data_IF_083596404753
#
_entry.id   IF_083596404753
#
_cell.length_a   1.000
_cell.length_b   1.000
_cell.length_c   1.000
_cell.angle_alpha   90.00
_cell.angle_beta   90.00
_cell.angle_gamma   90.00
#
_symmetry.space_group_name_H-M   'P 1'
#
loop_
_entity.id
_entity.type
_entity.pdbx_description
1 polymer ?
#
# COMPACT_ATOMS: atom_id res chain seq x y z
N UNK A 1 -22.48 19.15 29.05
CA UNK A 1 -22.56 19.70 27.54
C UNK A 1 -23.22 18.79 26.79
N UNK A 2 -23.52 19.39 25.57
CA UNK A 2 -24.31 18.05 24.91
C UNK A 2 -23.65 17.81 23.33
N UNK A 3 -23.78 16.58 22.99
CA UNK A 3 -23.20 15.98 22.47
C UNK A 3 -22.72 17.01 20.89
N UNK A 4 -23.61 18.15 20.49
CA UNK A 4 -23.73 18.93 19.30
C UNK A 4 -22.78 20.20 19.37
N UNK A 5 -22.43 20.50 21.00
CA UNK A 5 -21.89 21.89 21.69
C UNK A 5 -20.38 21.48 21.40
N UNK A 6 -20.02 19.86 21.91
CA UNK A 6 -19.03 19.44 21.47
C UNK A 6 -17.91 19.18 20.22
N UNK A 7 -19.28 18.75 19.29
CA UNK A 7 -18.65 18.77 18.01
C UNK A 7 -18.72 20.29 17.00
N UNK A 8 -18.91 21.11 17.51
CA UNK A 8 -19.09 22.34 17.14
C UNK A 8 -17.60 23.06 17.75
N UNK A 9 -17.84 23.00 19.14
CA UNK A 9 -16.14 23.28 19.33
C UNK A 9 -14.98 22.31 19.23
N UNK A 10 -15.27 21.69 18.09
CA UNK A 10 -13.90 20.50 18.17
C UNK A 10 -13.74 21.21 16.51
N UNK A 11 -14.95 21.51 15.64
CA UNK A 11 -14.70 22.15 14.42
C UNK A 11 -14.02 23.59 14.15
N UNK A 12 -14.90 24.77 15.11
CA UNK A 12 -13.85 25.45 15.52
C UNK A 12 -12.11 25.69 15.44
N UNK A 13 -12.04 24.30 16.39
CA UNK A 13 -10.49 24.21 16.89
C UNK A 13 -9.57 23.07 15.82
N UNK A 14 -10.79 22.69 15.14
CA UNK A 14 -9.69 21.84 13.91
C UNK A 14 -8.95 22.56 13.03
N UNK A 15 -7.41 22.05 13.29
CA UNK A 15 -6.28 23.37 12.86
C UNK A 15 -6.38 23.41 11.39
N UNK A 16 -6.22 24.12 10.65
CA UNK A 16 -6.26 24.57 8.86
C UNK A 16 -5.56 23.54 8.41
N UNK A 17 -4.07 23.26 8.82
CA UNK A 17 -2.79 22.18 8.67
C UNK A 17 -2.73 21.50 9.36
N UNK A 18 -2.83 19.75 8.41
CA UNK A 18 -2.28 18.69 9.40
C UNK A 18 -0.80 19.39 9.03
N UNK A 19 0.12 19.25 9.98
CA UNK A 19 1.46 18.63 9.55
C UNK A 19 2.08 17.32 9.98
N UNK A 20 2.06 16.51 9.16
CA UNK A 20 2.92 15.19 9.62
C UNK A 20 4.31 15.33 9.48
N UNK A 21 4.79 14.96 10.66
CA UNK A 21 6.36 14.49 11.08
C UNK A 21 6.97 14.05 9.63
N UNK A 22 6.44 13.07 8.92
CA UNK A 22 6.94 12.27 7.60
C UNK A 22 6.62 13.46 6.44
N UNK A 23 5.86 14.79 6.81
CA UNK A 23 6.09 15.51 5.34
C UNK A 23 7.62 16.50 5.43
N UNK A 24 8.24 16.43 6.81
CA UNK A 24 9.05 17.39 7.30
C UNK A 24 10.11 16.23 6.89
N UNK A 25 9.89 15.16 7.02
CA UNK A 25 11.38 13.95 6.77
C UNK A 25 11.38 13.86 4.99
N UNK A 26 10.07 13.90 4.47
CA UNK A 26 10.20 14.07 3.37
C UNK A 26 10.37 15.32 2.60
N UNK A 27 10.48 16.23 2.70
CA UNK A 27 10.70 17.46 2.28
C UNK A 27 12.37 17.54 1.74
N UNK A 28 13.15 16.84 2.61
CA UNK A 28 14.81 16.78 2.29
C UNK A 28 15.13 15.24 0.96
N UNK A 29 13.95 14.90 0.41
CA UNK A 29 13.95 13.82 -0.35
C UNK A 29 13.33 14.10 -1.51
N UNK A 30 13.53 13.49 -2.71
CA UNK A 30 12.53 13.79 -3.54
C UNK A 30 11.32 12.91 -3.25
N UNK A 31 10.94 12.81 -2.19
CA UNK A 31 9.87 11.61 -1.95
C UNK A 31 8.73 12.68 -1.73
N UNK A 32 7.54 12.02 -2.25
CA UNK A 32 6.06 12.70 -2.61
C UNK A 32 5.41 11.36 -1.18
N UNK A 33 4.50 12.02 -0.48
CA UNK A 33 3.61 11.23 0.83
C UNK A 33 2.67 10.91 -0.24
N UNK A 34 2.03 9.60 -0.40
CA UNK A 34 0.83 9.05 -1.03
C UNK A 34 -0.22 8.96 0.32
N UNK A 35 -1.40 10.13 0.43
CA UNK A 35 -2.56 9.89 1.42
C UNK A 35 -3.64 9.18 1.14
N UNK A 36 -4.05 8.23 2.18
CA UNK A 36 -5.02 7.51 1.45
C UNK A 36 -6.34 8.04 2.35
N UNK A 37 -7.28 7.99 1.89
CA UNK A 37 -8.55 8.15 2.80
C UNK A 37 -8.65 6.91 3.84
N UNK A 38 -9.43 7.76 4.94
CA UNK A 38 -9.31 6.74 6.37
C UNK A 38 -10.31 5.58 5.94
N UNK A 39 -10.09 4.71 6.58
CA UNK A 39 -10.50 3.44 6.69
C UNK A 39 -10.63 2.41 5.19
N UNK A 40 -9.84 3.21 4.12
CA UNK A 40 -9.95 2.36 2.84
C UNK A 40 -8.41 1.34 2.97
N UNK A 41 -8.57 0.35 3.64
CA UNK A 41 -7.05 -0.26 3.37
C UNK A 41 -7.26 -0.94 2.13
N UNK A 42 -8.27 -1.51 1.43
CA UNK A 42 -8.24 -1.69 -0.06
C UNK A 42 -7.13 -0.98 -0.88
N UNK A 43 -7.08 0.33 -0.77
CA UNK A 43 -6.40 1.55 -1.37
C UNK A 43 -4.65 1.22 -0.84
N UNK A 44 -4.47 0.53 -0.15
CA UNK A 44 -2.69 0.54 0.41
C UNK A 44 -2.47 -0.77 0.33
N UNK A 45 -1.42 -0.85 -0.62
CA UNK A 45 -0.70 -2.02 -2.09
C UNK A 45 -0.16 -2.94 -0.81
N UNK A 46 0.39 -2.76 0.04
CA UNK A 46 0.70 -3.42 1.62
C UNK A 46 -0.34 -4.33 2.00
N UNK A 47 -1.16 -4.10 2.31
CA UNK A 47 -2.20 -4.83 2.87
C UNK A 47 -2.56 -5.54 2.44
N UNK A 48 -3.04 -5.11 0.88
CA UNK A 48 -3.23 -6.37 -0.01
C UNK A 48 -1.98 -7.35 -0.17
N UNK A 49 -0.96 -7.15 -0.26
CA UNK A 49 0.34 -8.08 -0.38
C UNK A 49 0.43 -9.05 1.24
N UNK A 50 -0.15 -8.33 2.53
CA UNK A 50 0.17 -8.65 3.56
C UNK A 50 -0.92 -9.98 3.68
N UNK A 51 -2.48 -9.36 3.34
CA UNK A 51 -3.16 -10.34 3.56
C UNK A 51 -3.41 -11.73 2.21
N UNK A 52 -2.45 -11.28 1.48
CA UNK A 52 -2.08 -12.18 0.12
C UNK A 52 -1.21 -13.41 0.90
N UNK A 53 -0.09 -12.48 1.69
CA UNK A 53 0.97 -13.38 2.81
C UNK A 53 0.22 -14.35 3.55
N UNK A 54 -0.69 -13.30 4.42
CA UNK A 54 -1.22 -14.39 5.09
C UNK A 54 -2.08 -15.65 4.94
N UNK A 55 -2.97 -15.48 4.10
CA UNK A 55 -3.76 -16.75 3.61
C UNK A 55 -2.69 -17.64 2.38
N UNK A 56 -1.04 -17.61 2.21
CA UNK A 56 -0.18 -18.53 1.79
C UNK A 56 0.48 -19.32 2.52
N UNK A 57 0.76 -18.64 3.81
CA UNK A 57 0.95 -19.09 4.99
C UNK A 57 0.32 -19.72 5.93
N UNK A 58 -0.98 -19.44 6.09
CA UNK A 58 -2.12 -20.05 6.91
C UNK A 58 -2.10 -21.16 7.36
N UNK A 59 -1.53 -22.31 6.49
CA UNK A 59 -1.57 -23.55 6.72
C UNK A 59 -0.21 -24.12 7.59
N UNK A 60 0.53 -23.17 7.31
CA UNK A 60 1.94 -23.98 7.58
C UNK A 60 1.77 -23.16 9.42
N UNK A 61 1.97 -24.18 10.28
CA UNK A 61 1.54 -24.01 11.96
C UNK A 61 3.36 -23.97 12.24
N UNK A 62 3.45 -22.97 13.20
CA UNK A 62 5.02 -21.90 13.29
C UNK A 62 4.60 -22.05 15.11
N UNK A 63 5.67 -22.50 15.32
CA UNK A 63 6.64 -21.97 16.69
C UNK A 63 6.87 -20.49 16.29
N UNK A 64 5.84 -19.48 16.64
CA UNK A 64 5.98 -18.08 16.62
C UNK A 64 6.79 -17.06 17.11
N UNK A 65 8.05 -17.98 16.87
CA UNK A 65 9.36 -17.09 17.60
C UNK A 65 9.86 -16.28 16.74
N UNK A 66 10.01 -15.22 16.83
CA UNK A 66 10.49 -13.98 16.37
C UNK A 66 11.61 -14.66 14.56
N UNK A 67 12.36 -15.59 14.96
CA UNK A 67 13.57 -16.45 14.00
C UNK A 67 12.84 -16.95 12.75
N UNK A 68 11.29 -17.33 13.95
CA UNK A 68 10.38 -18.29 12.28
C UNK A 68 9.99 -17.21 11.63
N UNK A 69 9.08 -16.31 11.80
CA UNK A 69 8.85 -15.18 11.28
C UNK A 69 9.60 -14.80 10.27
N UNK A 70 10.68 -14.25 10.44
CA UNK A 70 11.71 -13.92 9.83
C UNK A 70 11.71 -14.36 8.41
N UNK A 71 11.90 -15.98 8.82
CA UNK A 71 12.50 -16.75 7.55
C UNK A 71 11.20 -16.92 6.30
N UNK A 72 9.69 -17.23 7.03
CA UNK A 72 8.93 -17.18 6.18
C UNK A 72 8.73 -15.57 5.92
N UNK A 73 8.68 -14.57 6.22
CA UNK A 73 8.73 -13.57 5.16
C UNK A 73 9.55 -12.97 4.55
N UNK A 74 11.53 -13.59 4.29
CA UNK A 74 11.72 -13.64 3.46
C UNK A 74 11.33 -14.61 2.29
N UNK A 75 11.27 -15.86 2.55
CA UNK A 75 10.88 -17.08 1.53
C UNK A 75 9.72 -16.14 0.93
N UNK A 76 8.56 -15.86 1.59
CA UNK A 76 7.51 -15.30 0.57
C UNK A 76 7.81 -14.10 0.11
N UNK A 77 8.69 -12.78 0.38
CA UNK A 77 9.49 -12.23 -0.78
C UNK A 77 9.70 -12.42 -1.31
N UNK A 78 10.52 -13.43 -1.36
CA UNK A 78 11.81 -13.62 -2.52
C UNK A 78 10.38 -14.72 -3.47
N UNK A 79 9.66 -15.53 -2.85
CA UNK A 79 8.97 -16.04 -4.16
C UNK A 79 7.58 -14.98 -4.92
N UNK A 80 7.71 -13.93 -4.46
CA UNK A 80 6.62 -12.73 -4.79
C UNK A 80 7.49 -12.12 -5.66
N UNK A 81 8.79 -11.91 -5.38
CA UNK A 81 9.56 -11.18 -7.19
C UNK A 81 9.52 -12.12 -7.98
N UNK A 82 10.40 -13.36 -7.57
CA UNK A 82 10.57 -14.28 -8.62
C UNK A 82 8.95 -14.42 -9.81
N UNK A 83 7.90 -14.59 -9.18
CA UNK A 83 7.14 -14.52 -10.00
C UNK A 83 6.51 -13.62 -10.63
N UNK A 84 6.77 -12.00 -10.39
CA UNK A 84 6.25 -10.73 -10.66
C UNK A 84 7.86 -10.80 -12.27
N UNK A 85 8.78 -11.29 -11.51
CA UNK A 85 10.04 -11.30 -12.79
C UNK A 85 9.54 -12.33 -13.92
N UNK A 86 9.12 -13.46 -13.27
CA UNK A 86 8.51 -14.19 -14.60
C UNK A 86 7.24 -13.92 -15.64
N UNK A 87 6.67 -13.00 -14.71
CA UNK A 87 5.51 -12.68 -15.88
C UNK A 87 6.12 -11.02 -16.31
N UNK A 88 6.95 -10.54 -16.15
CA UNK A 88 7.74 -9.22 -16.89
C UNK A 88 8.69 -10.03 -18.33
N UNK A 89 8.85 -11.07 -18.02
CA UNK A 89 9.70 -11.99 -18.85
C UNK A 89 8.90 -12.63 -19.72
N UNK A 90 7.64 -13.13 -19.27
CA UNK A 90 6.85 -13.89 -19.96
C UNK A 90 5.84 -12.52 -20.98
N UNK A 91 5.48 -11.73 -20.48
CA UNK A 91 4.81 -10.33 -21.66
C UNK A 91 6.20 -10.28 -22.34
N UNK A 92 7.95 -10.08 -22.44
CA UNK A 92 8.60 -9.74 -23.13
C UNK A 92 8.46 -10.15 -24.14
N UNK A 93 8.34 -12.02 -24.24
CA UNK A 93 8.18 -12.34 -25.20
C UNK A 93 7.56 -12.55 -26.29
N UNK A 94 5.98 -11.72 -25.67
CA UNK A 94 4.45 -12.29 -26.24
C UNK A 94 4.89 -10.55 -27.28
N UNK A 95 5.11 -9.64 -27.49
CA UNK A 95 5.43 -8.63 -27.38
C UNK A 95 5.50 -8.53 -29.03
N UNK A 96 5.52 -9.45 -29.80
CA UNK A 96 5.66 -9.59 -31.32
C UNK A 96 4.61 -9.74 -32.05
N UNK A 97 3.30 -9.37 -31.43
CA UNK A 97 2.53 -8.58 -32.52
C UNK A 97 0.96 -7.96 -31.72
N UNK A 98 0.98 -6.56 -32.74
CA UNK A 98 -0.41 -5.74 -32.31
C UNK A 98 -0.87 -5.07 -31.03
N UNK A 99 -0.47 -3.53 -31.92
CA UNK A 99 -1.51 -2.60 -32.15
C UNK A 99 -1.51 -1.43 -30.82
N UNK A 100 -0.73 -0.40 -30.70
CA UNK A 100 -0.81 0.80 -30.62
C UNK A 100 -2.07 1.14 -30.18
N UNK A 101 -2.43 0.95 -28.89
CA UNK A 101 -3.98 1.65 -28.25
C UNK A 101 -3.57 1.81 -26.94
N UNK A 102 -3.58 3.78 -27.08
CA UNK A 102 -3.73 4.48 -26.08
C UNK A 102 -4.32 4.71 -25.40
N UNK A 103 -4.52 4.20 -23.95
CA UNK A 103 -5.19 4.06 -22.75
C UNK A 103 -4.57 4.20 -21.42
N UNK A 104 -4.23 5.53 -21.36
CA UNK A 104 -3.74 6.39 -20.32
C UNK A 104 -4.89 7.25 -19.80
N UNK A 105 -6.24 6.98 -19.16
CA UNK A 105 -7.45 8.13 -18.61
C UNK A 105 -6.82 8.20 -17.70
N UNK A 106 -6.48 9.68 -17.43
CA UNK A 106 -6.27 10.43 -16.52
C UNK A 106 -7.74 10.64 -16.07
N UNK A 107 -8.12 10.04 -14.93
CA UNK A 107 -9.03 10.29 -13.77
C UNK A 107 -8.54 11.02 -12.81
N UNK A 108 -8.35 12.58 -13.52
CA UNK A 108 -8.69 13.57 -12.16
C UNK A 108 -9.65 13.56 -11.32
N UNK A 109 -9.98 13.33 -9.88
CA UNK A 109 -10.81 13.53 -9.28
C UNK A 109 -10.38 14.87 -8.73
N UNK A 110 -11.75 16.11 -8.70
CA UNK A 110 -11.74 17.09 -8.32
C UNK A 110 -12.26 16.90 -6.96
#
# INVERSE_FOLDING_TARGET
MLRIELLNIARQNKPTSILYAIDEMTRQHAIIVHRLPPYHCELNPIELDMGASHMRNSKEQYNLHVSGCQVIVTKCYQQHIQRELAKMYATRHQGGAENVGSGYSHRHYC
#
